data_IF_687684865390
#
_entry.id   IF_687684865390
#
_cell.length_a   1.000
_cell.length_b   1.000
_cell.length_c   1.000
_cell.angle_alpha   90.00
_cell.angle_beta   90.00
_cell.angle_gamma   90.00
#
_symmetry.space_group_name_H-M   'P 1'
#
loop_
_entity.id
_entity.type
_entity.pdbx_description
1 polymer ?
#
# COMPACT_ATOMS: atom_id res chain seq x y z
N UNK A 1 19.96 -2.95 -29.78
CA UNK A 1 19.87 -3.90 -28.40
C UNK A 1 18.88 -3.23 -27.90
N UNK A 2 17.58 -4.33 -28.08
CA UNK A 2 16.41 -3.96 -27.78
C UNK A 2 15.98 -4.06 -25.98
N UNK A 3 14.65 -3.63 -25.75
CA UNK A 3 13.93 -3.32 -24.74
C UNK A 3 14.31 -4.33 -23.74
N UNK A 4 14.70 -5.58 -23.66
CA UNK A 4 15.85 -6.23 -23.13
C UNK A 4 16.91 -6.01 -22.68
N UNK A 5 18.06 -5.72 -23.39
CA UNK A 5 19.45 -5.35 -23.21
C UNK A 5 18.98 -4.37 -22.71
N UNK A 6 18.78 -3.62 -22.35
CA UNK A 6 18.65 -2.45 -20.80
C UNK A 6 18.47 -2.86 -19.65
N UNK A 7 18.05 -3.91 -19.41
CA UNK A 7 17.81 -4.66 -17.88
C UNK A 7 18.27 -6.36 -17.69
N UNK A 8 19.39 -6.53 -18.58
CA UNK A 8 20.01 -7.48 -18.64
C UNK A 8 21.23 -7.38 -17.13
N UNK A 9 21.51 -6.12 -17.02
CA UNK A 9 22.46 -6.02 -15.82
C UNK A 9 22.09 -6.17 -14.11
N UNK A 10 21.06 -6.41 -14.36
CA UNK A 10 20.65 -7.11 -12.68
C UNK A 10 20.11 -8.66 -12.35
N UNK A 11 19.67 -9.04 -13.35
CA UNK A 11 19.32 -10.38 -13.21
C UNK A 11 20.16 -11.50 -13.87
N UNK A 12 20.62 -12.46 -13.70
CA UNK A 12 21.73 -13.50 -14.29
C UNK A 12 20.55 -14.59 -14.20
N UNK A 13 19.66 -14.48 -15.46
CA UNK A 13 19.34 -16.14 -15.56
C UNK A 13 18.49 -16.10 -16.80
N UNK A 14 18.93 -16.68 -18.24
CA UNK A 14 17.73 -17.02 -19.23
C UNK A 14 17.33 -16.35 -20.04
N UNK A 15 17.97 -16.17 -21.40
CA UNK A 15 17.77 -16.20 -22.52
C UNK A 15 16.14 -15.95 -23.12
N UNK A 16 15.89 -15.28 -24.16
CA UNK A 16 15.21 -15.09 -25.21
C UNK A 16 14.08 -15.55 -25.62
N UNK A 17 13.09 -14.37 -26.07
CA UNK A 17 11.64 -14.90 -26.34
C UNK A 17 11.43 -13.15 -27.19
N UNK A 18 11.76 -13.77 -28.97
CA UNK A 18 10.80 -12.57 -29.43
C UNK A 18 9.20 -13.12 -29.76
N UNK A 19 8.38 -11.65 -29.88
CA UNK A 19 7.27 -11.91 -30.06
C UNK A 19 6.71 -11.29 -30.98
N UNK A 20 6.47 -11.44 -32.47
CA UNK A 20 5.69 -10.42 -33.30
C UNK A 20 4.07 -10.43 -33.02
N UNK A 21 3.46 -9.61 -32.87
CA UNK A 21 1.61 -9.78 -33.24
C UNK A 21 1.31 -10.59 -33.96
N UNK A 22 0.54 -11.24 -33.77
CA UNK A 22 -0.07 -12.53 -34.61
C UNK A 22 -1.27 -12.00 -35.36
N UNK A 23 -1.07 -12.18 -36.43
CA UNK A 23 -2.32 -12.32 -37.18
C UNK A 23 -3.63 -13.17 -36.82
N UNK A 24 -5.07 -12.65 -37.62
CA UNK A 24 -6.10 -13.31 -37.49
C UNK A 24 -6.07 -13.73 -38.81
N UNK A 25 -6.60 -14.92 -39.46
CA UNK A 25 -6.16 -15.27 -40.40
C UNK A 25 -7.90 -15.57 -41.11
N UNK A 26 -8.22 -14.87 -41.82
CA UNK A 26 -9.95 -14.94 -42.49
C UNK A 26 -9.74 -16.59 -43.54
N UNK A 27 -11.18 -17.28 -43.59
CA UNK A 27 -10.70 -18.35 -44.40
C UNK A 27 -11.20 -18.61 -46.10
N UNK A 28 -9.97 -18.54 -46.59
CA UNK A 28 -10.63 -19.07 -47.90
C UNK A 28 -11.15 -19.31 -48.72
N UNK A 29 -12.19 -18.74 -49.53
CA UNK A 29 -12.96 -18.93 -50.27
C UNK A 29 -12.37 -19.94 -51.68
N UNK A 30 -12.59 -20.82 -51.81
CA UNK A 30 -12.51 -21.83 -53.18
C UNK A 30 -12.62 -20.94 -54.26
N UNK A 31 -11.84 -20.92 -55.06
CA UNK A 31 -11.79 -20.80 -56.82
C UNK A 31 -11.03 -21.72 -57.83
N UNK A 32 -11.69 -22.61 -58.75
CA UNK A 32 -10.84 -23.76 -59.17
C UNK A 32 -10.06 -23.37 -59.87
N UNK A 33 -9.31 -24.39 -60.40
CA UNK A 33 -7.82 -24.04 -61.23
C UNK A 33 -8.34 -24.37 -62.42
N UNK A 34 -8.53 -23.30 -63.92
CA UNK A 34 -7.75 -23.53 -65.28
C UNK A 34 -6.46 -23.54 -65.81
N UNK A 35 -6.24 -24.10 -66.74
CA UNK A 35 -5.10 -24.65 -67.36
C UNK A 35 -4.10 -23.87 -68.67
N UNK A 36 -3.18 -23.24 -67.73
CA UNK A 36 -2.09 -22.96 -68.57
C UNK A 36 -2.28 -22.94 -70.38
N UNK A 37 -1.85 -21.85 -70.64
CA UNK A 37 -1.05 -21.82 -72.42
C UNK A 37 0.07 -20.52 -71.82
N UNK A 38 1.50 -20.71 -72.33
CA UNK A 38 2.43 -20.36 -72.40
C UNK A 38 2.65 -19.20 -73.62
N UNK A 39 2.35 -17.97 -73.52
CA UNK A 39 2.97 -17.02 -74.77
C UNK A 39 3.33 -15.72 -74.01
N UNK A 40 5.13 -15.82 -74.39
CA UNK A 40 5.97 -14.90 -74.26
C UNK A 40 5.62 -13.65 -75.52
N UNK A 41 5.36 -12.35 -74.84
CA UNK A 41 5.61 -11.24 -75.75
C UNK A 41 5.41 -10.15 -74.75
N UNK A 42 6.12 -9.54 -75.02
CA UNK A 42 6.96 -8.18 -75.07
C UNK A 42 6.12 -6.91 -73.69
N UNK A 43 7.10 -6.72 -72.81
CA UNK A 43 6.61 -5.74 -71.83
C UNK A 43 6.30 -4.36 -72.13
N UNK A 44 4.97 -4.27 -71.87
CA UNK A 44 4.30 -2.71 -71.68
C UNK A 44 4.93 -1.76 -70.49
N UNK A 45 6.08 -0.69 -70.24
CA UNK A 45 5.38 0.21 -69.31
C UNK A 45 4.69 0.41 -68.50
N UNK A 46 4.29 -0.23 -67.28
CA UNK A 46 3.21 -0.06 -66.57
C UNK A 46 3.38 1.44 -66.12
N UNK A 47 2.55 2.33 -66.21
CA UNK A 47 2.53 3.88 -64.94
C UNK A 47 3.24 3.47 -64.05
N UNK A 48 3.75 4.15 -63.22
CA UNK A 48 3.86 3.82 -61.86
C UNK A 48 2.79 4.79 -61.04
N UNK A 49 2.19 3.70 -60.31
CA UNK A 49 0.75 4.40 -59.75
C UNK A 49 1.56 5.66 -58.64
N UNK A 50 1.29 6.31 -58.23
CA UNK A 50 1.71 7.08 -56.96
C UNK A 50 1.36 6.31 -55.95
N UNK A 51 2.73 5.96 -55.35
CA UNK A 51 2.65 5.60 -53.92
C UNK A 51 1.88 6.65 -53.36
N UNK A 52 0.54 6.22 -52.67
CA UNK A 52 -0.23 7.58 -51.79
C UNK A 52 0.60 6.92 -50.75
N UNK A 53 1.21 8.12 -49.39
CA UNK A 53 2.23 8.37 -48.83
C UNK A 53 0.67 7.37 -47.62
N UNK A 54 1.19 6.73 -46.97
CA UNK A 54 0.25 6.16 -45.66
C UNK A 54 -0.51 7.28 -45.23
N UNK A 55 -1.77 7.28 -44.82
CA UNK A 55 -2.55 8.72 -44.24
C UNK A 55 -2.34 8.54 -42.89
N UNK A 56 -1.46 8.90 -42.44
CA UNK A 56 -0.64 9.10 -40.65
C UNK A 56 -1.84 9.47 -39.79
N UNK A 57 -2.25 8.18 -38.98
CA UNK A 57 -3.68 9.32 -38.19
C UNK A 57 -3.18 10.56 -37.24
N UNK A 58 -3.70 11.25 -37.39
CA UNK A 58 -3.25 12.81 -36.91
C UNK A 58 -3.60 12.29 -35.11
N UNK A 59 -5.04 11.56 -34.41
CA UNK A 59 -4.62 11.29 -33.25
C UNK A 59 -2.77 10.77 -32.69
N UNK A 60 -2.78 9.67 -33.73
CA UNK A 60 -1.25 9.15 -33.42
C UNK A 60 0.10 10.11 -33.56
N UNK A 61 -0.14 11.07 -34.22
CA UNK A 61 0.75 11.93 -34.40
C UNK A 61 0.64 12.72 -32.38
N UNK A 62 -0.14 13.08 -33.08
CA UNK A 62 -0.20 14.04 -30.93
C UNK A 62 0.42 13.03 -29.51
N UNK A 63 -0.41 11.77 -29.38
CA UNK A 63 0.15 10.89 -29.13
C UNK A 63 1.54 10.56 -28.91
N UNK A 64 2.07 10.17 -29.97
CA UNK A 64 3.49 9.92 -30.13
C UNK A 64 4.90 10.52 -29.08
N UNK A 65 4.19 11.88 -29.26
CA UNK A 65 5.25 13.18 -28.48
C UNK A 65 5.24 12.60 -27.42
N UNK A 66 4.53 11.44 -26.42
CA UNK A 66 4.63 11.10 -25.44
C UNK A 66 4.91 9.65 -24.86
N UNK A 67 5.74 9.27 -26.58
CA UNK A 67 6.47 8.06 -26.33
C UNK A 67 7.52 7.37 -25.27
N UNK A 68 7.97 8.28 -24.64
CA UNK A 68 8.90 7.93 -23.16
C UNK A 68 8.45 7.84 -22.18
N UNK A 69 6.92 8.38 -21.88
CA UNK A 69 5.80 8.13 -21.07
C UNK A 69 5.34 7.13 -20.85
N UNK A 70 4.62 6.78 -22.45
CA UNK A 70 3.93 5.68 -22.84
C UNK A 70 4.50 4.11 -22.23
N UNK A 71 5.59 4.41 -22.89
CA UNK A 71 7.04 3.07 -22.59
C UNK A 71 7.43 3.14 -21.32
N UNK A 72 7.75 4.38 -20.13
CA UNK A 72 7.54 4.60 -18.92
C UNK A 72 6.74 3.22 -18.30
N UNK A 73 5.79 4.22 -18.24
CA UNK A 73 4.12 3.22 -17.82
C UNK A 73 3.96 1.78 -17.75
N UNK A 74 4.93 1.74 -19.12
CA UNK A 74 4.26 -0.23 -19.67
C UNK A 74 5.90 -0.77 -18.24
N UNK A 75 7.13 -0.16 -18.24
CA UNK A 75 8.04 -0.61 -18.06
C UNK A 75 7.63 -0.56 -16.29
N UNK A 76 6.81 0.32 -15.94
CA UNK A 76 6.85 0.31 -14.19
C UNK A 76 5.79 -1.15 -14.14
N UNK A 77 4.81 -0.89 -14.93
CA UNK A 77 3.88 -2.20 -14.78
C UNK A 77 4.44 -3.61 -14.85
N UNK A 78 5.80 -3.73 -15.36
CA UNK A 78 6.52 -4.97 -15.57
C UNK A 78 7.14 -5.54 -14.35
N UNK A 79 7.27 -4.01 -13.34
CA UNK A 79 7.84 -4.24 -12.25
C UNK A 79 6.89 -4.48 -10.99
N UNK A 80 5.38 -4.34 -11.38
CA UNK A 80 4.47 -4.66 -10.14
C UNK A 80 4.03 -2.91 -9.77
N UNK A 81 4.91 -1.88 -10.49
CA UNK A 81 4.61 -0.54 -10.15
C UNK A 81 3.17 -0.25 -10.57
N UNK A 82 1.99 0.34 -10.49
CA UNK A 82 0.71 1.16 -10.95
C UNK A 82 0.82 2.42 -10.97
N UNK A 83 1.08 2.97 -10.48
CA UNK A 83 0.77 4.61 -9.76
C UNK A 83 0.44 5.35 -11.45
N UNK A 84 -0.34 6.58 -11.17
CA UNK A 84 -0.56 7.01 -12.42
C UNK A 84 0.97 7.99 -12.38
N UNK A 85 1.22 8.35 -13.37
CA UNK A 85 2.13 9.16 -13.55
C UNK A 85 1.48 10.30 -15.05
N UNK A 86 2.33 11.41 -15.10
CA UNK A 86 2.10 12.32 -16.03
C UNK A 86 3.13 12.81 -16.94
N UNK A 87 3.14 13.85 -18.14
CA UNK A 87 4.04 14.28 -18.72
C UNK A 87 3.17 15.45 -19.54
N UNK A 88 4.16 16.80 -19.49
CA UNK A 88 3.66 17.93 -20.45
C UNK A 88 4.74 18.39 -21.23
N UNK A 89 3.86 18.88 -22.06
CA UNK A 89 4.74 19.65 -23.82
C UNK A 89 5.00 21.07 -23.11
N UNK A 90 6.41 22.03 -22.93
CA UNK A 90 6.72 22.71 -22.69
C UNK A 90 6.34 24.01 -24.00
N UNK A 91 6.11 25.08 -23.73
CA UNK A 91 6.34 26.22 -25.08
C UNK A 91 7.35 25.59 -26.31
N UNK A 92 8.59 25.32 -25.66
CA UNK A 92 9.79 24.89 -26.48
C UNK A 92 9.73 23.46 -26.95
N UNK A 93 8.77 22.86 -27.13
CA UNK A 93 8.29 21.50 -27.49
C UNK A 93 9.02 20.65 -26.55
N UNK A 94 9.41 20.83 -25.60
CA UNK A 94 10.15 19.49 -24.78
C UNK A 94 9.66 19.31 -23.64
N UNK A 95 9.18 17.88 -23.43
CA UNK A 95 8.13 16.77 -22.65
C UNK A 95 9.16 16.63 -21.29
N UNK A 96 8.13 17.01 -20.28
CA UNK A 96 8.63 16.53 -19.21
C UNK A 96 7.67 15.69 -18.04
N UNK A 97 8.26 14.80 -17.29
CA UNK A 97 7.74 14.04 -16.45
C UNK A 97 6.87 14.79 -15.12
N UNK A 98 5.60 14.45 -14.92
CA UNK A 98 5.47 14.80 -13.47
C UNK A 98 5.03 13.24 -12.50
N UNK A 99 5.01 13.39 -11.13
CA UNK A 99 4.49 12.05 -10.67
C UNK A 99 4.61 12.60 -9.45
N UNK A 100 3.34 12.21 -8.13
CA UNK A 100 3.68 12.41 -7.18
C UNK A 100 4.37 11.51 -6.05
N UNK A 101 5.47 12.07 -5.07
CA UNK A 101 5.55 10.49 -4.59
C UNK A 101 5.49 10.98 -3.30
N UNK A 102 5.42 9.81 -2.37
CA UNK A 102 5.09 9.24 -1.56
C UNK A 102 6.54 10.30 -0.38
N UNK A 103 6.37 11.49 0.21
CA UNK A 103 7.16 11.61 1.40
C UNK A 103 6.88 11.43 3.18
N UNK A 104 5.80 10.83 3.26
CA UNK A 104 5.41 10.25 4.76
C UNK A 104 4.74 8.66 4.24
N UNK A 105 5.50 7.69 4.97
CA UNK A 105 4.94 6.01 4.78
C UNK A 105 3.83 5.92 5.71
N UNK A 106 2.85 6.99 5.61
CA UNK A 106 1.53 6.84 6.35
C UNK A 106 0.18 7.49 5.36
N UNK A 107 0.57 7.76 4.23
CA UNK A 107 -0.83 8.49 3.56
C UNK A 107 0.22 8.42 2.10
N UNK A 108 -0.60 7.38 0.95
CA UNK A 108 -0.84 7.96 -0.39
C UNK A 108 -1.98 8.34 -0.66
N UNK A 109 -1.86 8.97 -2.31
CA UNK A 109 -3.00 9.03 -2.93
C UNK A 109 -4.04 8.08 -3.34
N UNK A 110 -5.24 7.84 -3.55
CA UNK A 110 -5.82 6.63 -4.17
C UNK A 110 -5.33 7.03 -5.90
N UNK A 111 -5.37 6.30 -6.70
CA UNK A 111 -5.36 6.45 -8.40
C UNK A 111 -6.27 7.78 -8.62
N UNK A 112 -7.62 7.38 -8.38
CA UNK A 112 -8.40 8.29 -8.82
C UNK A 112 -8.53 9.85 -8.21
N UNK A 113 -7.83 10.07 -7.26
CA UNK A 113 -7.40 11.12 -6.50
C UNK A 113 -5.95 12.08 -7.26
N UNK A 114 -5.14 11.45 -7.61
CA UNK A 114 -4.17 11.50 -7.97
C UNK A 114 -4.24 12.07 -9.59
N UNK A 115 -4.97 10.82 -10.23
CA UNK A 115 -5.19 11.70 -11.34
C UNK A 115 -6.14 13.19 -11.76
N UNK A 116 -7.04 12.76 -10.96
CA UNK A 116 -8.00 14.27 -10.51
C UNK A 116 -7.10 15.93 -10.15
N UNK A 117 -6.26 15.41 -9.59
CA UNK A 117 -4.98 16.40 -9.00
C UNK A 117 -4.30 16.72 -10.21
N UNK A 118 -3.77 16.05 -10.83
CA UNK A 118 -2.73 15.67 -12.08
C UNK A 118 -3.93 16.60 -12.99
N UNK A 119 -4.85 16.12 -13.25
CA UNK A 119 -6.21 16.98 -13.84
C UNK A 119 -6.09 18.49 -14.12
N UNK A 120 -6.39 18.63 -12.40
CA UNK A 120 -7.15 20.16 -12.10
C UNK A 120 -5.49 21.09 -12.14
N UNK A 121 -4.04 20.77 -11.63
CA UNK A 121 -3.11 21.24 -12.10
C UNK A 121 -2.93 21.54 -13.64
N UNK A 122 -2.76 20.34 -14.24
CA UNK A 122 -2.51 20.42 -15.96
C UNK A 122 -3.64 21.21 -16.77
N UNK A 123 -5.13 21.36 -16.29
CA UNK A 123 -5.38 22.23 -16.63
C UNK A 123 -5.65 23.64 -16.65
N UNK A 124 -5.15 24.11 -15.47
CA UNK A 124 -4.64 25.23 -15.13
C UNK A 124 -3.58 26.08 -15.95
N UNK A 125 -2.61 25.07 -15.83
CA UNK A 125 -1.26 25.40 -16.74
C UNK A 125 -1.53 25.30 -17.95
N UNK A 126 -2.30 24.36 -18.75
CA UNK A 126 -2.85 24.52 -20.07
C UNK A 126 -3.34 25.91 -20.19
N UNK A 127 -4.12 26.67 -19.71
CA UNK A 127 -5.45 27.47 -19.65
C UNK A 127 -4.56 28.65 -19.75
N UNK A 128 -3.70 28.75 -18.41
CA UNK A 128 -2.68 29.95 -18.54
C UNK A 128 -1.46 29.95 -19.55
N UNK A 129 -1.83 29.21 -20.50
CA UNK A 129 -0.73 29.14 -21.42
C UNK A 129 1.14 28.34 -21.17
N UNK A 130 1.08 28.14 -19.98
CA UNK A 130 2.48 27.51 -19.91
C UNK A 130 2.96 26.07 -19.91
N UNK A 131 1.98 25.48 -20.61
CA UNK A 131 2.14 24.25 -21.52
C UNK A 131 1.51 24.14 -23.03
N UNK A 132 1.87 23.39 -23.64
CA UNK A 132 1.08 23.11 -25.03
C UNK A 132 -0.63 21.99 -24.86
N UNK A 133 0.73 21.15 -24.00
CA UNK A 133 -0.18 20.44 -23.92
C UNK A 133 0.32 19.15 -22.70
N UNK A 134 -1.12 18.02 -22.20
CA UNK A 134 -0.58 17.14 -21.20
C UNK A 134 -1.19 15.87 -21.32
N UNK A 135 -0.71 14.77 -20.73
CA UNK A 135 -0.93 13.12 -20.85
C UNK A 135 -0.79 12.84 -19.59
N UNK A 136 -1.69 12.02 -19.23
CA UNK A 136 -1.89 11.10 -17.50
C UNK A 136 -2.26 9.86 -18.02
N UNK A 137 -0.78 9.03 -17.67
CA UNK A 137 -1.36 7.22 -17.84
C UNK A 137 -1.43 7.23 -16.24
N UNK A 138 -2.60 5.96 -16.76
CA UNK A 138 -2.81 5.18 -15.34
C UNK A 138 -3.64 3.87 -15.75
N UNK A 139 -3.55 2.89 -14.74
CA UNK A 139 -3.90 1.74 -14.85
C UNK A 139 -5.46 1.59 -14.64
N UNK A 140 -6.52 0.78 -15.88
CA UNK A 140 -7.93 0.83 -15.78
C UNK A 140 -8.66 0.00 -16.09
N UNK A 141 -9.59 0.16 -16.28
CA UNK A 141 -10.64 -1.39 -16.52
C UNK A 141 -11.08 -0.90 -17.74
N UNK A 142 -10.39 -0.35 -18.66
CA UNK A 142 -10.03 -0.53 -20.32
C UNK A 142 -10.08 -1.44 -20.84
N UNK A 143 -10.78 -2.50 -21.17
CA UNK A 143 -10.57 -3.69 -22.35
C UNK A 143 -11.63 -3.17 -23.85
N UNK A 144 -11.39 -2.43 -24.63
CA UNK A 144 -11.57 -1.58 -25.79
C UNK A 144 -13.45 -1.56 -25.91
N UNK A 145 -13.77 -1.05 -24.49
CA UNK A 145 -14.85 -0.69 -24.32
C UNK A 145 -15.50 0.66 -24.00
N UNK A 146 -14.43 2.01 -24.07
CA UNK A 146 -14.31 2.96 -23.99
C UNK A 146 -14.70 3.39 -22.16
N UNK A 147 -14.06 1.91 -21.31
CA UNK A 147 -14.18 2.10 -19.58
C UNK A 147 -13.31 2.81 -19.40
N UNK A 148 -12.53 3.68 -19.22
CA UNK A 148 -11.23 4.62 -18.68
C UNK A 148 -11.25 4.54 -16.81
N UNK A 149 -12.46 4.01 -16.57
CA UNK A 149 -12.84 3.88 -14.93
C UNK A 149 -10.77 3.49 -14.25
N UNK A 150 -10.57 3.94 -13.56
CA UNK A 150 -8.80 3.75 -12.68
C UNK A 150 -9.20 2.52 -11.99
N UNK A 151 -8.68 1.82 -11.99
CA UNK A 151 -8.83 -0.09 -11.63
C UNK A 151 -7.66 0.48 -10.13
N UNK A 152 -8.28 -0.23 -9.14
CA UNK A 152 -7.85 -0.56 -7.66
C UNK A 152 -7.80 -2.03 -7.27
N UNK A 153 -7.92 -2.60 -8.05
CA UNK A 153 -7.39 -4.15 -7.63
C UNK A 153 -7.21 -5.11 -8.58
N UNK A 154 -6.53 -6.42 -8.05
CA UNK A 154 -5.34 -7.07 -9.36
C UNK A 154 -6.25 -7.53 -10.09
N UNK A 155 -7.87 -7.80 -10.48
CA UNK A 155 -8.52 -8.26 -10.95
C UNK A 155 -9.24 -7.04 -12.21
N UNK A 156 -8.95 -6.03 -11.50
CA UNK A 156 -9.70 -4.60 -12.08
C UNK A 156 -8.55 -4.26 -13.76
N UNK A 157 -7.48 -4.89 -13.74
CA UNK A 157 -5.74 -3.94 -14.69
C UNK A 157 -6.80 -4.64 -15.54
N UNK A 158 -7.24 -3.94 -17.09
CA UNK A 158 -7.07 -4.38 -18.23
C UNK A 158 -6.44 -3.42 -19.44
N UNK A 159 -6.30 -1.98 -18.70
CA UNK A 159 -5.94 -1.28 -19.84
C UNK A 159 -4.62 -0.32 -19.21
N UNK A 160 -3.80 0.58 -19.67
CA UNK A 160 -3.41 1.64 -19.55
C UNK A 160 -3.88 2.56 -20.71
N UNK A 161 -4.78 3.18 -19.15
CA UNK A 161 -5.43 4.88 -20.10
C UNK A 161 -4.34 6.07 -20.15
N UNK A 162 -4.93 6.14 -21.45
CA UNK A 162 -4.32 7.86 -21.66
C UNK A 162 -5.13 8.87 -21.67
N UNK A 163 -5.18 9.69 -20.49
CA UNK A 163 -5.80 11.15 -20.98
C UNK A 163 -5.19 12.04 -21.06
N UNK A 164 -5.37 12.79 -21.80
CA UNK A 164 -4.85 14.08 -23.01
C UNK A 164 -5.55 15.22 -23.21
N UNK A 165 -5.06 16.50 -23.29
CA UNK A 165 -5.10 17.27 -23.77
C UNK A 165 -4.61 18.40 -24.48
N UNK A 166 -4.96 18.63 -25.32
CA UNK A 166 -4.15 19.79 -26.79
C UNK A 166 -4.43 20.65 -26.55
N UNK A 167 -3.64 21.94 -26.61
CA UNK A 167 -3.96 23.62 -26.41
C UNK A 167 -4.77 23.39 -27.95
N UNK A 168 -5.97 24.04 -27.61
CA UNK A 168 -7.61 24.23 -28.83
C UNK A 168 -7.88 23.17 -29.43
N UNK A 169 -7.28 21.77 -28.90
CA UNK A 169 -9.06 20.70 -28.88
C UNK A 169 -9.04 20.56 -27.76
N UNK A 170 -10.51 19.59 -27.95
CA UNK A 170 -11.00 18.78 -26.44
C UNK A 170 -10.28 17.77 -25.93
N UNK A 171 -10.69 17.64 -24.72
CA UNK A 171 -10.10 16.56 -24.05
C UNK A 171 -10.62 15.01 -24.47
N UNK A 172 -9.77 14.26 -24.13
CA UNK A 172 -9.94 13.20 -24.73
C UNK A 172 -9.03 12.00 -24.18
N UNK A 173 -9.30 10.92 -24.47
CA UNK A 173 -9.09 9.82 -23.90
C UNK A 173 -9.17 8.10 -24.11
N UNK A 174 -8.12 7.82 -24.78
CA UNK A 174 -7.26 6.63 -25.70
C UNK A 174 -6.65 5.27 -24.43
N UNK A 175 -6.68 4.09 -24.90
CA UNK A 175 -6.32 3.34 -23.98
C UNK A 175 -5.77 2.10 -24.24
N UNK A 176 -4.37 1.99 -23.69
CA UNK A 176 -3.50 0.35 -24.01
C UNK A 176 -4.15 -0.63 -23.79
N UNK A 177 -4.92 -2.01 -23.61
CA UNK A 177 -4.95 -2.91 -23.34
C UNK A 177 -4.29 -3.73 -23.07
N UNK A 178 -3.89 -4.53 -22.03
CA UNK A 178 -3.25 -5.54 -21.54
C UNK A 178 -4.01 -6.77 -21.34
N UNK A 179 -3.56 -7.93 -21.21
CA UNK A 179 -4.10 -9.26 -20.73
C UNK A 179 -3.21 -10.15 -19.76
N UNK A 180 -3.09 -10.82 -18.29
CA UNK A 180 -2.44 -11.13 -18.02
C UNK A 180 -2.53 -12.71 -18.44
N UNK A 181 -1.32 -13.43 -18.71
CA UNK A 181 -1.69 -15.04 -19.38
C UNK A 181 -0.25 -15.64 -18.48
N UNK A 182 -0.24 -16.71 -17.79
CA UNK A 182 0.76 -17.06 -17.08
C UNK A 182 1.68 -16.51 -16.19
N UNK A 183 1.63 -15.10 -16.06
CA UNK A 183 2.58 -13.93 -15.38
C UNK A 183 2.84 -13.41 -15.77
N UNK A 184 3.24 -13.59 -17.23
CA UNK A 184 3.07 -12.49 -18.29
C UNK A 184 1.87 -11.63 -18.50
N UNK A 185 2.17 -10.32 -19.38
CA UNK A 185 1.32 -8.91 -19.34
C UNK A 185 1.55 -9.32 -21.33
N UNK A 186 0.64 -9.22 -21.80
CA UNK A 186 0.47 -9.27 -23.58
C UNK A 186 -0.50 -7.87 -23.92
N UNK A 187 -0.06 -6.91 -24.24
CA UNK A 187 -0.10 -6.21 -24.62
C UNK A 187 -1.52 -6.26 -26.46
N UNK A 188 -2.63 -5.38 -26.93
CA UNK A 188 -3.21 -5.50 -27.45
C UNK A 188 -2.97 -4.29 -28.65
N UNK A 189 -2.35 -3.55 -28.07
CA UNK A 189 -1.80 -2.48 -28.99
C UNK A 189 -2.83 -0.83 -28.85
N UNK A 190 -3.13 0.24 -29.48
CA UNK A 190 -4.17 0.72 -29.53
C UNK A 190 -5.24 0.34 -30.80
N UNK A 191 -6.10 0.01 -30.31
CA UNK A 191 -7.07 0.16 -31.78
C UNK A 191 -7.51 0.92 -32.74
N UNK A 192 -7.32 2.06 -32.55
CA UNK A 192 -7.28 3.65 -33.82
C UNK A 192 -6.26 3.40 -34.42
N UNK A 193 -4.81 2.93 -34.30
CA UNK A 193 -3.57 3.27 -34.51
C UNK A 193 -3.24 1.94 -35.28
N UNK A 194 -2.63 2.08 -36.85
CA UNK A 194 -2.23 0.97 -37.26
C UNK A 194 -0.97 -0.29 -36.60
N UNK A 195 -0.90 -1.26 -37.44
CA UNK A 195 0.05 -1.93 -36.42
C UNK A 195 1.50 -1.40 -36.98
N UNK A 196 1.62 -0.57 -37.81
CA UNK A 196 3.06 0.04 -38.09
C UNK A 196 2.68 1.46 -36.66
N UNK A 197 2.43 2.20 -36.95
CA UNK A 197 1.88 3.49 -35.52
C UNK A 197 2.06 2.28 -33.89
N UNK A 198 1.57 1.38 -33.84
CA UNK A 198 1.68 0.42 -32.80
C UNK A 198 3.33 0.23 -32.26
N UNK A 199 3.56 -0.49 -33.26
CA UNK A 199 5.05 -1.00 -33.44
C UNK A 199 6.33 0.44 -33.15
N UNK A 200 5.75 1.46 -33.77
CA UNK A 200 6.87 2.86 -33.16
C UNK A 200 6.53 2.91 -32.02
N UNK A 201 5.48 2.60 -31.11
CA UNK A 201 5.16 3.11 -29.90
C UNK A 201 5.94 2.12 -28.82
N UNK A 202 5.82 1.14 -29.48
CA UNK A 202 6.04 0.08 -28.75
C UNK A 202 7.06 -0.38 -28.60
N UNK A 203 8.53 -0.28 -29.96
CA UNK A 203 9.78 -0.20 -29.88
C UNK A 203 10.85 0.94 -29.70
N UNK A 204 9.78 2.00 -28.99
CA UNK A 204 10.71 3.34 -28.41
C UNK A 204 11.28 3.16 -27.35
N UNK A 205 12.44 3.28 -27.46
CA UNK A 205 13.97 3.18 -26.91
C UNK A 205 13.46 4.32 -25.23
N UNK A 206 14.21 4.04 -24.55
CA UNK A 206 13.87 5.03 -23.19
C UNK A 206 15.33 5.02 -22.88
N UNK A 207 16.33 6.56 -23.06
CA UNK A 207 17.10 6.78 -22.74
C UNK A 207 18.26 6.70 -21.37
N UNK A 208 19.29 5.60 -21.13
CA UNK A 208 20.03 5.68 -19.90
C UNK A 208 20.08 6.53 -19.02
N UNK A 209 20.20 6.18 -17.85
CA UNK A 209 20.63 7.67 -16.92
C UNK A 209 19.59 8.90 -17.34
N UNK A 210 18.49 8.91 -17.92
CA UNK A 210 17.89 10.09 -17.97
C UNK A 210 16.65 9.99 -17.03
N UNK A 211 16.38 11.45 -16.09
CA UNK A 211 15.66 11.85 -15.52
C UNK A 211 14.45 12.35 -15.68
N UNK A 212 13.36 10.86 -16.18
CA UNK A 212 12.00 11.35 -16.30
C UNK A 212 11.04 11.97 -15.91
N UNK A 213 11.39 12.31 -14.54
CA UNK A 213 10.61 13.03 -13.96
C UNK A 213 11.04 14.48 -13.25
N UNK A 214 11.26 15.02 -13.30
CA UNK A 214 12.43 16.20 -12.94
C UNK A 214 11.16 16.62 -12.48
N UNK A 215 10.38 16.59 -12.44
CA UNK A 215 9.20 17.64 -11.87
C UNK A 215 8.67 16.88 -11.05
N UNK A 216 8.20 16.46 -9.33
CA UNK A 216 7.74 15.76 -7.91
C UNK A 216 6.89 16.74 -7.57
N UNK A 217 5.83 16.29 -7.06
CA UNK A 217 5.33 16.90 -5.71
C UNK A 217 4.87 16.34 -4.50
N UNK A 218 5.42 16.09 -3.50
CA UNK A 218 5.22 15.25 -2.53
C UNK A 218 3.69 15.20 -1.70
N UNK A 219 3.53 14.02 -1.38
CA UNK A 219 1.85 14.08 -0.81
C UNK A 219 2.06 13.99 0.59
N UNK A 220 1.54 15.35 0.90
CA UNK A 220 1.34 15.22 2.55
C UNK A 220 0.28 14.49 2.87
N UNK A 221 0.20 14.16 4.21
CA UNK A 221 -1.08 13.33 5.26
C UNK A 221 -1.99 14.95 5.16
N UNK A 222 -3.40 14.96 5.12
CA UNK A 222 -4.17 16.11 5.38
C UNK A 222 -4.09 16.42 6.81
N UNK A 223 -4.04 17.42 7.49
CA UNK A 223 -3.83 17.65 9.15
C UNK A 223 -4.38 19.04 9.41
N UNK A 224 -4.71 18.86 10.32
CA UNK A 224 -5.77 20.07 10.96
C UNK A 224 -5.05 20.09 12.75
N UNK A 225 -5.33 21.49 13.19
CA UNK A 225 -5.17 21.26 15.18
C UNK A 225 -6.24 22.18 15.35
N UNK A 226 -7.09 21.17 16.07
CA UNK A 226 -8.32 21.29 16.69
C UNK A 226 -7.76 22.81 18.08
N UNK A 227 -9.37 22.86 18.50
CA UNK A 227 -9.68 24.03 19.41
C UNK A 227 -8.74 23.29 21.04
N UNK A 228 -8.42 22.54 20.88
CA UNK A 228 -7.90 21.48 22.36
C UNK A 228 -6.58 21.75 22.05
N UNK A 229 -6.21 22.37 20.97
CA UNK A 229 -5.01 22.47 20.49
C UNK A 229 -4.01 21.18 19.93
N UNK A 230 -4.99 19.55 19.59
CA UNK A 230 -4.42 18.46 19.38
C UNK A 230 -3.92 18.40 17.91
N UNK A 231 -2.91 17.71 17.20
CA UNK A 231 -2.88 17.74 15.93
C UNK A 231 -3.37 16.59 15.46
N UNK A 232 -4.49 16.47 14.76
CA UNK A 232 -5.31 15.41 13.82
C UNK A 232 -4.45 15.36 12.23
N UNK A 233 -4.06 14.28 12.14
CA UNK A 233 -3.57 13.78 10.91
C UNK A 233 -3.99 12.85 10.40
N UNK A 234 -3.98 12.89 9.24
CA UNK A 234 -4.60 11.13 8.37
C UNK A 234 -3.48 10.39 8.48
N UNK A 235 -4.16 8.98 8.02
CA UNK A 235 -2.98 7.96 7.49
C UNK A 235 -4.35 7.19 6.72
N UNK A 236 -3.74 6.60 5.72
CA UNK A 236 -4.27 5.75 5.06
C UNK A 236 -3.95 4.11 4.39
N UNK A 237 -2.46 4.48 4.71
CA UNK A 237 -2.14 2.70 4.40
C UNK A 237 -1.79 2.11 5.58
N UNK A 238 -2.58 2.24 6.72
CA UNK A 238 -2.19 1.12 7.88
C UNK A 238 -3.56 -0.12 7.84
N UNK A 239 -2.76 -0.64 8.53
CA UNK A 239 -3.70 -2.20 9.12
C UNK A 239 -3.33 -2.64 10.29
N UNK A 240 -4.33 -3.90 10.54
CA UNK A 240 -4.09 -4.90 11.57
C UNK A 240 -3.09 -6.28 11.50
N UNK A 241 -2.56 -6.37 10.29
CA UNK A 241 -1.80 -7.13 9.92
C UNK A 241 -0.77 -7.91 10.95
N UNK A 242 -0.14 -6.95 11.41
CA UNK A 242 0.82 -6.76 12.05
C UNK A 242 0.63 -7.37 13.42
N UNK A 243 -0.71 -7.04 14.11
CA UNK A 243 -1.66 -6.96 15.33
C UNK A 243 -1.80 -7.93 15.60
N UNK A 244 -2.62 -8.88 14.22
CA UNK A 244 -3.06 -9.84 14.49
C UNK A 244 -2.38 -11.08 14.05
N UNK A 245 -1.00 -10.94 13.17
CA UNK A 245 -0.01 -11.57 13.45
C UNK A 245 0.78 -12.06 14.83
N UNK A 246 0.57 -10.74 15.83
CA UNK A 246 1.29 -11.90 16.97
C UNK A 246 0.06 -11.92 17.82
N UNK A 247 -1.26 -11.79 17.61
CA UNK A 247 -2.15 -12.86 18.18
C UNK A 247 -1.85 -14.22 17.65
N UNK A 248 -2.23 -14.50 16.53
CA UNK A 248 -2.45 -16.07 16.30
C UNK A 248 -0.79 -16.64 15.83
N UNK A 249 0.05 -16.37 16.35
CA UNK A 249 1.54 -16.61 15.59
C UNK A 249 1.98 -16.30 14.27
N UNK A 250 3.16 -15.71 13.86
CA UNK A 250 3.57 -15.30 12.61
C UNK A 250 3.09 -16.41 11.20
N UNK A 251 3.31 -17.81 11.66
CA UNK A 251 3.69 -19.05 10.93
C UNK A 251 2.21 -19.25 10.64
N UNK A 252 1.65 -19.46 11.59
CA UNK A 252 -0.07 -19.78 11.32
C UNK A 252 -1.26 -18.63 10.84
N UNK A 253 -0.61 -17.63 11.02
CA UNK A 253 -1.28 -16.33 10.50
C UNK A 253 -1.39 -16.81 9.24
N UNK A 254 -0.32 -17.07 8.33
CA UNK A 254 -0.11 -17.13 6.88
C UNK A 254 -0.14 -18.23 6.19
N UNK A 255 -0.69 -19.81 7.14
CA UNK A 255 -0.36 -20.90 6.89
C UNK A 255 -2.11 -21.12 7.33
N UNK A 256 -2.80 -20.51 8.11
CA UNK A 256 -4.21 -20.80 8.57
C UNK A 256 -5.00 -19.66 7.82
N UNK A 257 -6.54 -20.10 7.55
CA UNK A 257 -7.35 -19.21 6.97
C UNK A 257 -7.86 -17.93 8.01
N UNK A 258 -7.57 -17.96 9.12
CA UNK A 258 -7.98 -16.61 10.26
C UNK A 258 -8.69 -15.36 9.95
N UNK A 259 -8.65 -15.34 8.43
CA UNK A 259 -9.70 -14.16 8.02
C UNK A 259 -10.98 -14.88 8.00
N UNK A 260 -11.47 -16.00 7.28
CA UNK A 260 -12.47 -16.72 7.46
C UNK A 260 -13.06 -16.56 8.89
N UNK A 261 -12.36 -17.36 9.97
CA UNK A 261 -12.69 -17.12 11.22
C UNK A 261 -13.35 -15.91 11.37
N UNK A 262 -12.47 -14.27 11.61
CA UNK A 262 -12.66 -13.14 12.12
C UNK A 262 -13.92 -12.80 11.95
N UNK A 263 -14.20 -12.87 9.95
CA UNK A 263 -15.21 -12.86 9.51
C UNK A 263 -16.55 -13.50 9.77
N UNK A 264 -16.29 -14.79 10.34
CA UNK A 264 -17.63 -15.40 11.21
C UNK A 264 -18.10 -15.16 12.19
N UNK A 265 -16.93 -14.18 12.76
CA UNK A 265 -16.66 -13.97 14.35
C UNK A 265 -17.49 -12.75 14.28
N UNK A 266 -17.82 -11.69 13.10
CA UNK A 266 -17.97 -10.27 12.77
C UNK A 266 -19.03 -10.30 12.77
N UNK A 267 -19.60 -11.62 11.81
CA UNK A 267 -20.84 -12.10 11.36
C UNK A 267 -22.13 -11.84 12.90
N UNK A 268 -21.82 -13.44 13.78
CA UNK A 268 -22.44 -13.52 14.64
C UNK A 268 -22.52 -12.54 15.55
N UNK A 269 -21.41 -11.96 15.95
CA UNK A 269 -21.38 -10.57 16.81
C UNK A 269 -22.55 -9.42 16.28
N UNK A 270 -23.18 -9.69 15.44
CA UNK A 270 -23.99 -8.79 14.43
C UNK A 270 -25.92 -9.55 14.13
N UNK A 271 -25.38 -10.50 15.00
CA UNK A 271 -26.81 -11.35 14.97
C UNK A 271 -27.04 -11.69 16.84
N UNK A 272 -28.68 -10.56 17.04
CA UNK A 272 -28.78 -10.95 18.57
C UNK A 272 -28.93 -12.54 18.73
N UNK A 273 -28.30 -12.94 19.95
CA UNK A 273 -28.29 -14.43 20.41
C UNK A 273 -30.01 -14.69 21.18
N UNK A 274 -30.46 -15.55 19.99
CA UNK A 274 -31.48 -15.65 20.38
C UNK A 274 -31.73 -16.88 21.61
N UNK A 275 -30.31 -17.24 22.37
CA UNK A 275 -30.80 -18.07 23.24
C UNK A 275 -30.07 -17.16 24.93
N UNK A 276 -29.44 -15.79 24.62
CA UNK A 276 -29.57 -15.24 25.85
C UNK A 276 -28.49 -16.09 26.88
N UNK A 277 -27.39 -16.31 26.62
CA UNK A 277 -26.19 -17.06 26.61
C UNK A 277 -25.09 -16.29 26.10
N UNK A 278 -25.19 -15.11 26.76
CA UNK A 278 -23.98 -14.24 26.16
C UNK A 278 -21.90 -14.21 26.48
N UNK A 279 -21.93 -15.70 26.19
CA UNK A 279 -20.48 -16.05 26.41
C UNK A 279 -20.42 -15.51 25.03
N UNK A 280 -19.68 -13.89 25.34
CA UNK A 280 -19.19 -13.44 24.06
C UNK A 280 -18.13 -13.88 23.70
N UNK A 281 -18.47 -14.57 22.14
CA UNK A 281 -17.16 -15.47 21.43
C UNK A 281 -16.38 -14.83 21.07
N UNK A 282 -15.68 -13.51 21.42
CA UNK A 282 -14.66 -12.60 21.77
C UNK A 282 -14.19 -12.14 23.10
N UNK A 283 -14.91 -12.86 23.94
CA UNK A 283 -14.59 -12.33 25.34
C UNK A 283 -13.75 -13.43 25.95
N UNK A 284 -12.35 -13.62 26.14
CA UNK A 284 -11.01 -14.52 26.14
C UNK A 284 -11.09 -14.19 27.74
N UNK A 285 -10.06 -14.73 28.65
CA UNK A 285 -10.12 -13.87 30.27
C UNK A 285 -8.60 -13.12 29.80
N UNK A 286 -7.49 -12.93 29.26
CA UNK A 286 -7.23 -11.84 28.83
C UNK A 286 -6.86 -11.01 27.82
N UNK A 287 -7.76 -11.46 26.48
CA UNK A 287 -7.74 -10.56 25.51
C UNK A 287 -9.10 -10.49 24.87
N UNK A 288 -9.53 -9.52 24.66
CA UNK A 288 -11.00 -9.16 23.89
C UNK A 288 -10.74 -8.24 22.76
N UNK A 289 -11.78 -9.61 21.37
CA UNK A 289 -11.97 -8.93 20.32
C UNK A 289 -13.12 -8.08 20.14
N UNK A 290 -12.68 -6.64 20.56
CA UNK A 290 -13.59 -5.89 20.50
C UNK A 290 -14.22 -5.54 18.58
N UNK A 291 -15.20 -5.89 18.29
CA UNK A 291 -15.99 -5.39 17.12
C UNK A 291 -16.60 -4.18 17.06
N UNK A 292 -16.31 -3.78 16.05
CA UNK A 292 -16.65 -2.12 15.14
C UNK A 292 -17.59 -2.49 14.05
N UNK A 293 -18.90 -2.16 14.28
CA UNK A 293 -19.90 -2.50 12.96
C UNK A 293 -20.79 -1.25 12.88
N UNK A 294 -20.44 -0.56 11.47
CA UNK A 294 -21.16 0.34 10.88
C UNK A 294 -21.64 -0.51 9.92
N UNK A 295 -22.82 0.71 8.99
CA UNK A 295 -23.21 0.26 7.62
C UNK A 295 -22.30 -0.09 6.40
N UNK A 296 -20.87 0.60 6.69
CA UNK A 296 -19.86 0.64 5.27
C UNK A 296 -18.67 -0.18 6.27
N UNK A 297 -18.55 -0.17 7.50
CA UNK A 297 -17.54 -0.63 7.85
C UNK A 297 -17.46 -1.55 9.00
N UNK A 298 -17.17 -3.03 8.69
CA UNK A 298 -17.37 -3.97 9.84
C UNK A 298 -15.78 -4.45 10.40
N UNK A 299 -15.86 -4.40 11.44
CA UNK A 299 -13.76 -4.63 11.86
C UNK A 299 -13.55 -5.13 13.11
N UNK A 300 -12.72 -5.93 13.58
CA UNK A 300 -12.79 -5.97 14.59
C UNK A 300 -11.10 -6.09 14.62
N UNK A 301 -10.81 -5.51 16.63
CA UNK A 301 -9.51 -4.83 17.49
C UNK A 301 -9.39 -6.07 18.66
N UNK A 302 -8.10 -6.47 18.46
CA UNK A 302 -7.40 -7.27 19.56
C UNK A 302 -7.49 -6.08 20.42
N UNK A 303 -7.59 -6.13 21.79
CA UNK A 303 -7.14 -5.88 23.17
C UNK A 303 -6.72 -6.79 24.02
N UNK A 304 -5.69 -6.71 24.65
CA UNK A 304 -5.01 -7.13 25.70
C UNK A 304 -5.26 -6.06 26.73
N UNK A 305 -6.65 -7.21 28.37
CA UNK A 305 -6.68 -6.68 29.19
C UNK A 305 -5.17 -5.96 29.92
N UNK A 306 -5.74 -4.98 30.93
CA UNK A 306 -4.67 -4.65 32.04
C UNK A 306 -5.72 -3.80 32.66
N UNK A 307 -5.07 -3.60 34.08
CA UNK A 307 -5.36 -2.31 34.84
C UNK A 307 -4.60 -1.45 34.87
N UNK A 308 -3.09 -1.64 34.60
CA UNK A 308 -2.30 -0.40 34.40
C UNK A 308 -2.81 0.72 33.84
N UNK A 309 -2.73 2.01 34.48
CA UNK A 309 -2.84 3.57 34.31
C UNK A 309 -2.00 4.32 34.00
N UNK A 310 -1.89 5.13 33.53
CA UNK A 310 -0.79 6.30 32.76
C UNK A 310 -2.18 7.39 32.61
N UNK A 311 -0.52 8.50 33.16
CA UNK A 311 -1.51 9.88 33.26
C UNK A 311 -0.73 10.45 32.04
N UNK A 312 -1.91 10.75 30.83
CA UNK A 312 -1.09 10.71 29.08
C UNK A 312 -1.96 12.36 29.12
N UNK A 313 -0.64 13.12 28.51
CA UNK A 313 -1.50 14.24 27.39
C UNK A 313 -1.76 13.96 26.16
N UNK A 314 -2.72 14.23 25.56
CA UNK A 314 -3.26 13.78 23.88
C UNK A 314 -2.39 14.98 23.30
N UNK A 315 -0.98 15.02 22.43
CA UNK A 315 -0.77 16.26 21.36
C UNK A 315 -1.01 15.78 19.91
N UNK A 316 -1.01 14.52 19.62
CA UNK A 316 -1.25 14.20 18.39
C UNK A 316 -2.18 12.73 18.02
N UNK A 317 -3.24 13.15 17.09
CA UNK A 317 -3.87 11.74 16.90
C UNK A 317 -3.88 11.49 15.23
N UNK A 318 -3.37 10.21 14.99
CA UNK A 318 -3.22 9.83 13.67
C UNK A 318 -4.53 8.66 13.63
N UNK A 319 -5.56 9.62 12.75
CA UNK A 319 -6.46 9.33 12.16
C UNK A 319 -6.56 7.93 10.95
N UNK A 320 -7.71 6.95 10.80
CA UNK A 320 -6.99 5.81 9.67
C UNK A 320 -8.27 6.08 8.55
N UNK A 321 -7.94 7.03 7.70
CA UNK A 321 -9.26 7.50 6.85
C UNK A 321 -9.73 6.43 6.32
N UNK A 322 -8.72 4.94 5.69
CA UNK A 322 -9.60 3.85 5.18
C UNK A 322 -10.24 2.62 6.28
N UNK A 323 -10.02 3.27 7.33
CA UNK A 323 -11.30 2.70 8.48
C UNK A 323 -12.11 3.92 8.76
N UNK A 324 -12.80 4.72 8.06
CA UNK A 324 -13.77 5.49 8.32
C UNK A 324 -13.56 6.87 9.75
N UNK A 325 -12.00 6.76 9.59
CA UNK A 325 -11.51 7.09 11.07
C UNK A 325 -11.96 6.81 12.34
N UNK A 326 -12.35 5.69 12.37
CA UNK A 326 -12.81 5.18 13.44
C UNK A 326 -11.79 4.01 14.46
N UNK A 327 -10.82 4.19 13.83
CA UNK A 327 -9.16 3.90 14.49
C UNK A 327 -8.22 4.51 14.49
N UNK A 328 -6.80 4.78 15.25
CA UNK A 328 -6.18 6.16 15.50
C UNK A 328 -5.05 5.04 16.11
N UNK A 329 -4.04 6.18 16.16
CA UNK A 329 -2.41 6.37 16.98
C UNK A 329 -2.78 7.20 17.68
N UNK A 330 -2.69 7.01 18.56
CA UNK A 330 -2.85 8.18 19.81
C UNK A 330 -1.65 8.58 20.54
N UNK A 331 -1.26 10.41 20.79
CA UNK A 331 0.37 10.06 20.83
C UNK A 331 0.42 11.36 21.57
N UNK A 332 1.65 11.27 22.17
CA UNK A 332 1.74 12.63 23.62
C UNK A 332 2.32 12.14 24.81
N UNK A 333 2.77 13.25 25.45
CA UNK A 333 3.62 12.52 26.67
C UNK A 333 2.89 11.68 27.74
N UNK A 334 3.28 11.17 28.71
CA UNK A 334 2.99 10.33 29.65
C UNK A 334 3.49 10.84 31.04
N UNK A 335 2.80 11.51 32.08
CA UNK A 335 3.93 11.57 33.27
C UNK A 335 4.72 12.80 33.11
N UNK A 336 4.56 13.57 32.27
CA UNK A 336 5.37 14.87 31.72
C UNK A 336 6.95 14.18 32.00
N UNK A 337 6.84 13.49 31.20
CA UNK A 337 8.98 12.59 31.10
C UNK A 337 8.91 11.69 29.79
N UNK A 338 8.41 11.03 29.26
CA UNK A 338 8.71 10.40 28.41
C UNK A 338 7.45 10.02 27.43
N UNK A 339 7.60 10.08 25.76
CA UNK A 339 6.79 10.16 24.97
C UNK A 339 6.11 8.58 24.42
N UNK A 340 4.55 8.38 24.68
CA UNK A 340 3.75 7.18 24.05
C UNK A 340 3.25 7.71 23.40
N UNK A 341 3.28 6.47 22.09
CA UNK A 341 2.22 6.39 21.42
C UNK A 341 1.62 4.82 21.29
N UNK A 342 0.61 4.99 21.61
CA UNK A 342 -0.95 3.84 21.37
C UNK A 342 -1.87 3.89 20.02
N UNK A 343 -2.12 2.35 19.98
CA UNK A 343 -2.97 2.03 19.30
C UNK A 343 -4.62 2.26 20.29
N UNK A 344 -5.44 3.32 19.50
CA UNK A 344 -6.76 3.29 20.74
C UNK A 344 -7.57 2.52 20.50
N UNK A 345 -7.80 1.62 21.01
CA UNK A 345 -8.94 0.15 21.47
C UNK A 345 -9.90 0.75 21.45
N UNK A 346 -10.27 1.79 22.01
CA UNK A 346 -11.50 2.72 21.83
C UNK A 346 -12.16 3.49 21.40
N UNK A 347 -11.05 4.09 20.21
CA UNK A 347 -11.47 4.89 19.40
C UNK A 347 -12.58 5.31 19.24
N UNK A 348 -13.37 4.03 18.45
CA UNK A 348 -14.53 4.48 17.52
C UNK A 348 -15.74 5.04 18.81
N UNK A 349 -15.46 4.77 19.67
CA UNK A 349 -16.88 5.17 21.33
C UNK A 349 -16.06 6.18 21.52
N UNK A 350 -14.92 6.31 22.25
CA UNK A 350 -14.45 7.49 22.69
C UNK A 350 -13.68 8.51 22.14
N UNK A 351 -13.67 8.69 20.49
CA UNK A 351 -13.77 9.47 19.62
C UNK A 351 -13.36 11.17 20.09
N UNK A 352 -14.69 11.35 20.63
CA UNK A 352 -14.85 13.10 21.12
C UNK A 352 -14.22 13.30 21.65
N UNK A 353 -13.79 12.68 22.94
CA UNK A 353 -13.13 12.39 24.49
C UNK A 353 -11.48 12.79 24.09
N UNK A 354 -10.85 11.77 22.86
CA UNK A 354 -9.70 12.04 22.39
C UNK A 354 -9.87 13.31 21.81
N UNK A 355 -10.57 13.72 21.14
CA UNK A 355 -10.28 15.01 20.92
C UNK A 355 -10.30 15.84 21.55
N UNK A 356 -11.10 16.21 22.64
CA UNK A 356 -11.71 17.72 23.31
C UNK A 356 -10.70 17.64 24.67
N UNK A 357 -10.17 16.32 24.96
CA UNK A 357 -9.78 16.24 26.17
C UNK A 357 -8.35 15.98 26.21
N UNK A 358 -7.32 17.28 26.48
CA UNK A 358 -6.23 16.76 26.13
C UNK A 358 -5.65 15.71 27.25
N UNK A 359 -5.73 16.00 28.57
CA UNK A 359 -5.67 15.49 29.48
C UNK A 359 -6.43 13.81 29.94
N UNK A 360 -5.63 12.73 29.89
CA UNK A 360 -6.59 11.63 29.89
C UNK A 360 -6.04 10.67 30.74
N UNK A 361 -6.48 10.06 31.74
CA UNK A 361 -5.96 8.19 32.11
C UNK A 361 -6.28 7.56 31.08
N UNK A 362 -4.91 7.20 30.77
CA UNK A 362 -5.30 5.40 29.91
C UNK A 362 -4.60 4.41 30.53
N UNK A 363 -5.53 3.16 30.21
CA UNK A 363 -4.79 1.68 30.33
C UNK A 363 -4.29 1.37 29.24
N UNK A 364 -2.78 1.13 29.29
CA UNK A 364 -1.98 0.87 28.29
C UNK A 364 -1.42 -0.52 28.73
N UNK A 365 -1.36 -1.39 27.31
CA UNK A 365 -1.15 -3.05 27.15
C UNK A 365 0.23 -2.96 25.86
N UNK A 366 0.08 -4.33 25.59
CA UNK A 366 0.97 -4.78 24.16
C UNK A 366 0.78 -6.02 23.68
N UNK A 367 0.66 -5.68 22.47
CA UNK A 367 0.68 -7.43 21.59
C UNK A 367 2.17 -7.58 21.09
N UNK A 368 2.62 -8.38 21.95
CA UNK A 368 4.32 -8.79 21.31
C UNK A 368 3.89 -9.64 19.86
N UNK A 369 5.19 -9.10 18.91
CA UNK A 369 5.24 -9.65 17.71
C UNK A 369 6.58 -10.96 18.23
N UNK A 370 7.63 -10.38 18.25
CA UNK A 370 8.90 -11.55 18.65
C UNK A 370 9.03 -11.87 20.27
N UNK A 371 9.19 -12.53 20.66
CA UNK A 371 9.87 -12.08 22.17
C UNK A 371 11.60 -13.04 21.93
N UNK A 372 12.46 -12.56 22.49
CA UNK A 372 13.76 -13.16 22.75
C UNK A 372 14.53 -12.93 24.12
N UNK A 373 15.82 -13.42 24.29
CA UNK A 373 16.68 -13.16 25.57
C UNK A 373 17.31 -12.11 25.07
N UNK A 374 17.43 -10.85 25.86
CA UNK A 374 18.46 -9.89 25.35
C UNK A 374 19.74 -10.43 26.43
N UNK A 375 21.03 -10.61 25.72
CA UNK A 375 22.14 -10.92 25.67
C UNK A 375 23.09 -10.45 25.86
N UNK A 376 23.28 -9.23 25.00
CA UNK A 376 23.97 -8.09 24.70
C UNK A 376 24.48 -6.63 24.94
N UNK A 377 24.75 -6.39 25.77
CA UNK A 377 25.08 -5.09 27.12
C UNK A 377 25.56 -3.86 25.94
N UNK A 378 26.38 -4.08 25.32
CA UNK A 378 27.59 -3.51 24.34
C UNK A 378 26.80 -2.75 23.33
N UNK A 379 27.51 -1.30 23.49
CA UNK A 379 26.26 -0.37 22.28
C UNK A 379 28.02 -0.80 21.28
N UNK A 380 27.28 -0.32 19.64
CA UNK A 380 28.15 -0.74 18.68
C UNK A 380 29.59 0.25 18.69
N UNK A 381 29.40 1.32 19.79
CA UNK A 381 30.84 2.04 20.33
C UNK A 381 31.56 1.98 21.22
N UNK A 382 31.02 0.51 21.85
CA UNK A 382 31.84 -0.20 23.28
C UNK A 382 30.87 0.53 24.04
N UNK A 383 30.22 1.06 24.66
CA UNK A 383 29.86 1.61 25.50
C UNK A 383 29.20 0.40 26.24
N UNK A 384 29.02 0.03 27.81
CA UNK A 384 28.01 -0.89 28.33
C UNK A 384 26.92 -0.24 28.78
N UNK A 385 25.97 -0.73 28.72
CA UNK A 385 24.33 -0.54 29.23
C UNK A 385 24.83 -0.70 30.63
N UNK A 386 23.99 -0.10 31.79
CA UNK A 386 23.61 -0.74 32.83
C UNK A 386 22.75 -2.46 33.15
N UNK A 387 22.88 -3.08 34.02
CA UNK A 387 22.20 -4.82 34.07
C UNK A 387 21.36 -4.50 34.21
N UNK A 388 20.69 -2.93 34.42
CA UNK A 388 19.11 -2.75 35.35
C UNK A 388 18.38 -2.21 33.50
N UNK A 389 19.51 -1.85 32.60
CA UNK A 389 18.77 -1.40 31.52
C UNK A 389 17.52 -1.19 30.89
N UNK A 390 16.15 -0.81 30.90
CA UNK A 390 15.13 -0.71 29.66
C UNK A 390 14.61 0.11 29.12
N UNK A 391 14.13 0.22 27.60
CA UNK A 391 13.45 0.85 26.92
C UNK A 391 13.26 0.43 26.19
N UNK A 392 12.42 1.44 24.92
CA UNK A 392 11.65 0.91 23.75
C UNK A 392 11.74 2.06 22.88
N UNK A 393 11.78 1.73 21.83
CA UNK A 393 12.05 2.95 20.76
C UNK A 393 11.35 2.34 19.36
N UNK A 394 10.80 3.59 18.45
CA UNK A 394 9.72 3.11 17.38
C UNK A 394 10.87 2.43 16.51
N UNK A 395 10.03 1.13 16.80
CA UNK A 395 10.83 0.40 15.24
C UNK A 395 11.08 1.01 14.29
N UNK A 396 12.22 0.54 13.59
CA UNK A 396 12.89 1.23 11.90
C UNK A 396 12.24 -0.15 11.29
N UNK A 397 11.81 -1.10 11.27
CA UNK A 397 11.51 -2.32 10.60
C UNK A 397 9.75 -2.32 10.04
N UNK A 398 9.07 -1.90 11.55
CA UNK A 398 7.73 -2.10 11.29
C UNK A 398 7.39 -0.52 11.16
N UNK A 399 6.20 -0.29 10.26
CA UNK A 399 5.44 0.81 10.43
C UNK A 399 5.27 1.40 11.43
N UNK A 400 5.26 2.59 11.35
CA UNK A 400 4.88 3.80 12.43
C UNK A 400 3.59 3.66 13.32
N UNK A 401 3.47 2.89 13.91
CA UNK A 401 2.04 2.30 13.91
C UNK A 401 1.58 1.94 15.76
N UNK A 402 2.47 3.04 16.37
CA UNK A 402 2.83 2.74 17.52
C UNK A 402 3.48 1.13 18.00
N UNK A 403 4.25 0.79 16.63
CA UNK A 403 4.98 -0.09 17.10
C UNK A 403 6.59 0.31 17.63
N UNK A 404 7.17 -0.70 18.58
CA UNK A 404 8.16 -0.57 19.24
C UNK A 404 9.16 -1.31 19.70
N UNK A 405 10.40 -1.81 19.15
CA UNK A 405 11.69 -2.32 19.35
C UNK A 405 12.04 -1.90 20.86
N UNK A 406 12.05 -3.21 21.93
CA UNK A 406 12.31 -3.16 23.37
C UNK A 406 13.39 -4.03 24.10
N UNK A 407 13.65 -3.37 25.25
CA UNK A 407 14.32 -4.13 26.14
C UNK A 407 13.70 -3.76 27.30
N UNK A 408 13.56 -5.30 28.33
CA UNK A 408 12.21 -4.81 28.97
C UNK A 408 13.06 -5.96 29.93
N UNK A 409 12.36 -5.91 31.25
CA UNK A 409 12.87 -7.00 32.37
C UNK A 409 11.59 -7.51 32.49
N UNK A 410 11.82 -8.77 32.47
CA UNK A 410 10.12 -9.81 32.89
C UNK A 410 10.11 -9.84 34.45
N UNK A 411 8.78 -8.48 34.79
CA UNK A 411 8.63 -9.05 36.12
C UNK A 411 7.94 -9.76 36.51
N UNK A 412 6.61 -10.70 35.66
CA UNK A 412 5.87 -12.26 35.93
C UNK A 412 5.47 -12.15 34.31
N UNK A 413 4.50 -13.83 34.44
CA UNK A 413 3.80 -14.00 33.58
C UNK A 413 3.11 -15.29 33.67
N UNK A 414 1.88 -15.34 33.16
CA UNK A 414 1.29 -16.48 33.32
C UNK A 414 0.69 -17.03 31.62
N UNK A 415 0.06 -18.34 31.55
CA UNK A 415 -0.03 -19.14 30.40
C UNK A 415 -1.53 -18.42 30.14
N UNK A 416 -2.37 -18.21 28.81
CA UNK A 416 -3.43 -18.06 28.73
C UNK A 416 -3.82 -18.59 26.94
N UNK A 417 -4.97 -18.83 26.71
CA UNK A 417 -5.70 -19.91 25.71
C UNK A 417 -6.38 -18.48 25.07
N UNK A 418 -6.82 -18.47 23.87
CA UNK A 418 -8.00 -18.05 23.09
C UNK A 418 -8.42 -18.63 22.28
N UNK A 419 -9.58 -18.16 21.69
CA UNK A 419 -10.21 -19.27 20.91
C UNK A 419 -11.20 -20.37 21.89
N UNK A 420 -12.37 -20.36 21.41
CA UNK A 420 -12.94 -21.65 21.94
C UNK A 420 -12.57 -22.76 22.58
N UNK A 421 -11.90 -23.66 21.57
CA UNK A 421 -10.75 -24.50 21.38
C UNK A 421 -9.46 -24.51 22.07
N UNK A 422 -9.19 -22.83 22.56
CA UNK A 422 -7.95 -23.46 23.20
C UNK A 422 -6.62 -23.44 22.30
N UNK A 423 -6.70 -23.19 20.77
CA UNK A 423 -5.72 -23.63 19.79
C UNK A 423 -4.95 -22.55 19.80
N UNK A 424 -4.80 -21.65 20.29
CA UNK A 424 -4.07 -20.14 19.99
C UNK A 424 -3.65 -19.76 21.57
N UNK A 425 -2.79 -20.44 21.91
CA UNK A 425 -1.83 -20.53 23.15
C UNK A 425 -0.86 -19.66 23.29
N UNK A 426 -0.84 -18.95 24.40
CA UNK A 426 0.42 -17.57 24.78
C UNK A 426 0.72 -17.53 25.81
N UNK A 427 1.00 -16.27 26.75
CA UNK A 427 1.62 -15.60 27.58
C UNK A 427 1.11 -13.97 28.19
N UNK A 428 0.56 -14.04 29.11
CA UNK A 428 0.44 -12.38 29.61
C UNK A 428 1.80 -12.52 30.26
N UNK A 429 2.81 -11.50 29.88
CA UNK A 429 3.93 -11.15 30.45
C UNK A 429 3.86 -9.46 31.06
N UNK A 430 4.13 -9.49 32.24
CA UNK A 430 4.72 -7.98 33.02
C UNK A 430 6.00 -7.61 32.59
N UNK A 431 5.82 -6.32 31.43
CA UNK A 431 6.71 -6.20 31.20
C UNK A 431 7.42 -4.53 31.48
N UNK A 432 8.38 -4.34 32.49
CA UNK A 432 8.99 -2.96 32.79
C UNK A 432 9.56 -2.59 31.56
N UNK A 433 9.25 -1.75 30.95
CA UNK A 433 10.30 -0.76 29.75
C UNK A 433 11.17 0.29 29.83
N UNK A 434 10.36 0.92 31.48
CA UNK A 434 11.36 1.66 32.04
C UNK A 434 12.08 2.02 33.10
N UNK A 435 13.14 2.24 33.07
CA UNK A 435 13.91 1.61 34.68
C UNK A 435 13.41 3.33 35.62
N UNK A 436 13.12 3.42 36.51
CA UNK A 436 13.50 4.69 37.25
C UNK A 436 13.39 4.23 38.42
N UNK A 437 14.08 4.68 39.16
CA UNK A 437 15.06 4.83 40.89
C UNK A 437 13.27 5.19 41.97
N UNK A 438 12.63 6.43 41.65
CA UNK A 438 11.83 6.64 42.75
C UNK A 438 10.13 5.88 42.50
N UNK A 439 9.96 5.30 40.97
CA UNK A 439 9.13 4.52 40.93
C UNK A 439 9.05 3.14 40.28
N UNK A 440 9.29 2.02 41.18
CA UNK A 440 9.37 0.53 40.30
C UNK A 440 8.35 0.15 39.37
N UNK A 441 7.15 1.08 39.15
CA UNK A 441 5.94 1.04 38.25
C UNK A 441 6.05 2.02 37.40
N UNK A 442 7.26 2.34 37.19
CA UNK A 442 7.02 3.77 36.11
C UNK A 442 6.55 3.98 34.66
N UNK A 443 6.59 2.70 34.10
CA UNK A 443 6.26 1.91 33.32
C UNK A 443 6.25 0.72 33.18
N UNK A 444 5.51 -0.36 33.35
CA UNK A 444 5.28 -1.52 33.43
C UNK A 444 3.97 -2.37 32.80
N UNK A 445 4.16 -2.70 31.91
CA UNK A 445 2.36 -3.02 31.07
C UNK A 445 2.08 -4.72 30.95
N UNK A 446 1.19 -4.81 30.91
CA UNK A 446 0.63 -6.38 30.32
C UNK A 446 0.51 -6.28 28.83
N UNK A 447 1.35 -7.64 28.55
CA UNK A 447 1.60 -7.66 27.10
C UNK A 447 1.03 -8.82 26.68
N UNK A 448 0.45 -9.34 25.87
CA UNK A 448 0.00 -10.69 25.12
C UNK A 448 1.16 -11.18 24.53
N UNK A 449 1.85 -12.57 24.38
CA UNK A 449 2.51 -12.70 23.52
C UNK A 449 2.47 -14.35 22.75
N UNK A 450 2.18 -14.91 21.26
CA UNK A 450 1.95 -16.44 21.10
C UNK A 450 3.09 -16.71 21.58
N UNK A 451 2.52 -18.23 21.77
CA UNK A 451 4.04 -19.38 21.83
C UNK A 451 4.52 -19.23 20.96
N UNK A 452 4.28 -19.22 19.65
CA UNK A 452 5.01 -19.32 18.34
C UNK A 452 5.90 -17.86 17.99
N UNK A 453 5.38 -17.14 18.94
CA UNK A 453 6.45 -16.07 18.59
C UNK A 453 7.39 -16.01 19.57
N UNK A 454 7.82 -16.84 20.41
CA UNK A 454 8.88 -16.80 21.71
C UNK A 454 9.60 -17.71 21.17
N UNK A 455 10.98 -16.67 20.87
CA UNK A 455 12.20 -17.60 20.26
C UNK A 455 13.26 -18.03 21.88
N UNK A 456 12.61 -18.45 22.89
CA UNK A 456 13.53 -18.55 23.92
C UNK A 456 13.03 -19.86 24.23
N UNK A 457 13.88 -20.92 25.29
CA UNK A 457 13.32 -21.85 25.71
C UNK A 457 12.79 -21.85 26.74
N UNK A 458 12.88 -20.92 27.63
CA UNK A 458 11.72 -21.39 29.14
C UNK A 458 12.31 -19.28 29.56
N UNK A 459 10.75 -18.70 30.14
CA UNK A 459 10.67 -17.68 30.58
C UNK A 459 10.62 -17.53 32.33
N UNK A 460 11.95 -16.74 32.60
CA UNK A 460 11.89 -16.64 34.36
C UNK A 460 11.73 -15.18 34.50
N UNK A 461 11.33 -15.09 36.01
CA UNK A 461 11.02 -13.88 36.77
C UNK A 461 12.43 -13.52 36.58
N UNK A 462 12.62 -11.75 36.03
CA UNK A 462 13.43 -11.08 36.24
C UNK A 462 14.71 -11.10 35.37
N UNK A 463 14.15 -12.43 34.17
CA UNK A 463 15.38 -12.10 32.86
C UNK A 463 14.83 -10.52 31.98
N UNK A 464 16.05 -10.39 30.96
CA UNK A 464 16.14 -9.26 30.16
C UNK A 464 15.75 -10.06 28.85
N UNK A 465 14.64 -9.28 28.30
CA UNK A 465 13.78 -9.81 26.89
C UNK A 465 14.02 -8.53 25.99
N UNK A 466 13.84 -9.23 24.94
CA UNK A 466 14.25 -8.04 23.69
C UNK A 466 13.37 -8.75 22.49
N UNK A 467 12.58 -7.44 21.93
CA UNK A 467 11.45 -7.87 21.10
C UNK A 467 10.77 -6.62 20.12
N UNK A 468 10.08 -6.82 19.50
CA UNK A 468 8.90 -6.18 18.80
C UNK A 468 7.36 -5.95 19.41
N UNK A 469 7.23 -4.80 19.70
CA UNK A 469 5.77 -5.12 20.25
C UNK A 469 4.77 -3.96 19.70
N UNK A 470 3.58 -3.75 19.70
CA UNK A 470 2.75 -2.73 19.11
C UNK A 470 2.14 -2.31 20.82
N UNK A 471 2.14 -1.22 21.19
CA UNK A 471 1.38 -0.63 22.58
C UNK A 471 0.06 -0.67 22.09
N UNK A 472 -1.48 -0.59 22.93
CA UNK A 472 -2.31 -0.90 23.07
C UNK A 472 -2.92 0.32 24.11
N UNK A 473 -3.96 1.13 24.21
CA UNK A 473 -4.56 1.79 25.12
C UNK A 473 -6.10 2.05 24.55
N UNK A 474 -6.18 2.30 25.71
CA UNK A 474 -7.99 3.45 25.92
C UNK A 474 -7.81 3.81 27.36
N UNK A 475 -9.26 4.67 26.88
CA UNK A 475 -9.13 5.65 28.19
C UNK A 475 -10.11 4.98 29.36
N UNK A 476 -9.51 4.71 30.64
CA UNK A 476 -9.80 4.30 32.18
C UNK A 476 -11.23 4.80 32.28
N UNK A 477 -11.73 4.13 33.03
CA UNK A 477 -12.98 4.19 33.32
C UNK A 477 -13.26 4.88 35.13
#
# INVERSE_FOLDING_TARGET
MGIFDFFKKKSNSQENVSTPVQEMEMPEEKVVEEVVEEVVETIPETPSQPIEEPKINSEYEKIKTYNDYIVYSIALQLRGEYTPISAFEKENGEVEGFAYMVTEDAYALSPQQAIGQMEEKFESELQAGKIKSYMILYHSQFDHNGNHTPAIQEGEFKGISLAYHFAGDDKAKTGLPYVFENQNVTYKGFAEFSHEENNEIMNHQLVDGRDYFPNTEGIAAPETTNEAGIIIRKSNVHNLVNTWSGIFGHENFQTKDYGQYLTTVLMQSTVADPAGEDKSKTEFEDVRFKTIVTDELSTIIPEVKTDYTLDFETRSIREWENALNLQAIVAGPARDTFGVWFFATDYAENRNRYMTQPHLKVNVSGIVFILDVHTNNDLPDGTKMSEDFTTYVPSQDLPNYACFDFIAQLVDFKETELLEDGSVKGYILKLKLITNEENEDFFTIDAFVNKENVRLETLTKGMKVTGALQLQGKIAE
#
